data_IF_519653253835
#
_entry.id   IF_519653253835
#
_cell.length_a   1.000
_cell.length_b   1.000
_cell.length_c   1.000
_cell.angle_alpha   90.00
_cell.angle_beta   90.00
_cell.angle_gamma   90.00
#
_symmetry.space_group_name_H-M   'P 1'
#
loop_
_entity.id
_entity.type
_entity.pdbx_description
1 polymer ?
#
# COMPACT_ATOMS: atom_id res chain seq x y z
N UNK A 1 5.11 1.50 18.13
CA UNK A 1 5.34 2.31 17.09
C UNK A 1 4.19 2.43 16.23
N UNK A 2 3.91 4.08 16.19
CA UNK A 2 2.69 4.58 15.30
C UNK A 2 2.81 4.03 14.00
N UNK A 3 1.84 3.44 13.36
CA UNK A 3 2.15 2.75 11.89
C UNK A 3 1.01 3.52 11.07
N UNK A 4 1.24 3.95 9.96
CA UNK A 4 -0.04 4.83 9.60
C UNK A 4 -1.41 3.47 9.07
N UNK A 5 -2.22 3.95 9.32
CA UNK A 5 -3.45 2.50 9.12
C UNK A 5 -4.08 3.04 7.47
N UNK A 6 -3.85 1.53 6.36
CA UNK A 6 -4.66 2.25 5.19
C UNK A 6 -5.51 2.55 4.84
N UNK A 7 -6.40 2.90 5.67
CA UNK A 7 -8.23 2.92 5.95
C UNK A 7 -7.99 4.39 5.97
N UNK A 8 -7.14 5.13 5.76
CA UNK A 8 -7.06 6.53 5.95
C UNK A 8 -6.66 7.37 4.78
N UNK A 9 -6.18 6.45 3.75
CA UNK A 9 -5.73 6.85 2.34
C UNK A 9 -6.80 6.67 1.40
N UNK A 10 -6.07 7.41 0.42
CA UNK A 10 -7.11 7.38 -1.11
C UNK A 10 -5.90 7.53 -2.20
N UNK A 11 -4.84 7.07 -2.02
CA UNK A 11 -3.61 6.53 -2.79
C UNK A 11 -2.79 5.68 -2.22
N UNK A 12 -2.44 4.72 -2.65
CA UNK A 12 -1.74 3.82 -2.44
C UNK A 12 -0.69 4.17 -2.02
N UNK A 13 0.00 4.86 -3.25
CA UNK A 13 1.34 5.61 -3.56
C UNK A 13 2.00 6.36 -1.94
N UNK A 14 0.78 7.54 -1.67
CA UNK A 14 0.49 8.44 -0.65
C UNK A 14 1.19 7.12 0.62
N UNK A 15 0.64 6.47 1.08
CA UNK A 15 0.00 4.99 2.23
C UNK A 15 1.43 4.73 2.39
N UNK A 16 2.02 4.26 0.97
CA UNK A 16 3.48 3.37 0.64
C UNK A 16 4.47 4.55 1.43
N UNK A 17 4.47 5.37 1.01
CA UNK A 17 5.64 6.61 1.57
C UNK A 17 5.47 6.64 2.89
N UNK A 18 4.42 7.31 3.54
CA UNK A 18 3.75 7.58 4.76
C UNK A 18 4.30 6.42 5.69
N UNK A 19 4.20 5.16 5.63
CA UNK A 19 4.24 3.94 6.06
C UNK A 19 6.03 3.74 6.01
N UNK A 20 6.70 3.87 5.24
CA UNK A 20 8.18 3.79 4.53
C UNK A 20 8.76 4.98 5.70
N UNK A 21 8.27 6.20 5.55
CA UNK A 21 8.86 6.71 6.70
C UNK A 21 8.79 6.71 7.86
N UNK A 22 7.64 6.17 8.70
CA UNK A 22 7.06 5.78 9.88
C UNK A 22 8.08 4.44 10.57
N UNK A 23 8.56 3.76 9.46
CA UNK A 23 9.13 2.61 9.69
C UNK A 23 11.11 3.25 9.95
N UNK A 24 11.26 4.23 9.16
CA UNK A 24 12.61 4.73 8.93
C UNK A 24 12.71 5.67 10.31
N UNK A 25 11.87 6.13 10.50
CA UNK A 25 11.29 6.71 12.40
C UNK A 25 11.91 5.86 13.35
N UNK A 26 11.14 4.87 13.32
CA UNK A 26 11.29 4.28 14.28
C UNK A 26 12.25 3.15 14.45
N UNK A 27 12.99 3.14 12.97
CA UNK A 27 14.23 2.47 13.02
C UNK A 27 15.37 2.38 12.32
N UNK A 28 16.04 3.36 13.19
CA UNK A 28 17.57 4.36 12.36
C UNK A 28 18.14 3.06 11.32
N UNK A 29 18.07 3.63 10.10
CA UNK A 29 18.93 2.22 9.18
C UNK A 29 17.94 1.53 8.38
N UNK A 30 16.76 1.49 8.36
CA UNK A 30 15.63 0.82 7.88
C UNK A 30 16.04 1.29 6.44
N UNK A 31 16.18 0.96 5.23
CA UNK A 31 16.03 0.58 4.09
C UNK A 31 15.42 0.13 2.77
N UNK A 32 15.41 0.68 1.95
CA UNK A 32 14.91 -0.42 0.67
C UNK A 32 15.20 -2.01 0.89
N UNK A 33 16.31 -2.15 0.84
CA UNK A 33 17.21 -3.25 0.79
C UNK A 33 17.14 -4.02 2.16
N UNK A 34 16.53 -3.50 2.84
CA UNK A 34 15.79 -3.91 4.37
C UNK A 34 13.91 -4.68 3.94
N UNK A 35 13.52 -3.68 3.47
CA UNK A 35 12.04 -3.96 2.85
C UNK A 35 12.08 -4.87 1.86
N UNK A 36 13.17 -5.25 0.78
CA UNK A 36 13.00 -5.98 -0.50
C UNK A 36 13.35 -7.48 0.53
N UNK A 37 14.40 -7.19 1.28
CA UNK A 37 14.65 -8.98 1.98
C UNK A 37 13.26 -9.50 3.00
N UNK A 38 12.87 -8.55 3.32
CA UNK A 38 11.64 -8.78 4.28
C UNK A 38 10.19 -9.20 3.14
N UNK A 39 10.06 -8.30 2.21
CA UNK A 39 9.25 -8.86 1.13
C UNK A 39 9.77 -10.05 0.13
N UNK A 40 11.15 -10.45 -0.25
CA UNK A 40 11.44 -11.46 -1.02
C UNK A 40 11.07 -10.43 -2.31
N UNK A 41 11.19 -9.28 -2.36
CA UNK A 41 11.64 -9.17 -3.77
C UNK A 41 12.50 -8.15 -4.36
N UNK A 42 12.64 -7.45 -5.70
CA UNK A 42 13.92 -6.81 -5.74
C UNK A 42 14.17 -5.13 -4.95
N UNK A 43 15.59 -5.06 -4.50
CA UNK A 43 15.50 -3.53 -4.16
C UNK A 43 14.70 -2.45 -4.52
N UNK A 44 14.44 -2.35 -5.85
CA UNK A 44 14.31 -1.31 -6.91
C UNK A 44 12.25 -1.51 -6.50
N UNK A 45 12.04 -2.18 -6.13
CA UNK A 45 10.13 -2.47 -6.26
C UNK A 45 9.72 -1.34 -5.57
N UNK A 46 9.65 -1.09 -4.57
CA UNK A 46 8.81 -0.52 -3.34
C UNK A 46 9.29 1.22 -3.83
N UNK A 47 10.69 1.72 -4.54
CA UNK A 47 11.04 2.75 -5.26
C UNK A 47 10.34 2.85 -6.50
N UNK A 48 10.21 2.34 -7.51
CA UNK A 48 9.66 2.22 -8.41
C UNK A 48 8.09 2.28 -8.43
N UNK A 49 7.51 1.50 -7.51
CA UNK A 49 6.44 1.69 -7.53
C UNK A 49 6.00 2.90 -6.59
N UNK A 50 6.26 3.43 -5.32
CA UNK A 50 6.37 4.77 -4.80
C UNK A 50 6.49 6.11 -6.19
N UNK A 51 6.81 6.23 -7.05
CA UNK A 51 7.38 6.72 -7.76
C UNK A 51 6.57 6.69 -8.77
N UNK A 52 5.43 5.80 -8.77
CA UNK A 52 5.01 5.72 -10.01
C UNK A 52 5.53 4.97 -11.50
N UNK A 53 6.90 4.99 -11.60
CA UNK A 53 7.53 4.13 -12.76
C UNK A 53 6.88 2.79 -12.61
N UNK A 54 6.66 2.25 -12.14
CA UNK A 54 5.76 1.17 -12.47
C UNK A 54 4.51 0.34 -11.63
N UNK A 55 3.59 0.17 -11.88
CA UNK A 55 2.41 -0.05 -11.06
C UNK A 55 2.67 -1.55 -10.74
N UNK A 56 2.56 -1.83 -9.39
CA UNK A 56 2.56 -3.28 -8.68
C UNK A 56 1.77 -4.22 -9.36
N UNK A 57 2.33 -5.33 -9.61
CA UNK A 57 1.37 -6.80 -10.35
C UNK A 57 0.78 -7.46 -8.86
N UNK A 58 0.16 -7.94 -8.57
CA UNK A 58 -1.02 -8.79 -7.68
C UNK A 58 0.38 -9.62 -6.84
N UNK A 59 1.57 -9.89 -7.31
CA UNK A 59 2.85 -10.96 -6.64
C UNK A 59 3.14 -9.58 -5.85
N UNK A 60 3.80 -8.72 -6.07
CA UNK A 60 4.28 -8.00 -5.87
C UNK A 60 3.87 -6.78 -4.60
N UNK A 61 2.75 -6.37 -4.78
CA UNK A 61 1.55 -5.89 -3.41
C UNK A 61 1.39 -7.09 -2.38
N UNK A 62 0.91 -8.51 -2.98
CA UNK A 62 1.06 -9.27 -1.69
C UNK A 62 2.66 -9.72 -0.77
N UNK A 63 3.11 -8.90 -2.00
CA UNK A 63 4.72 -8.98 -1.18
C UNK A 63 5.19 -8.06 -0.05
N UNK A 64 4.60 -7.38 -0.71
CA UNK A 64 4.92 -5.95 0.34
C UNK A 64 3.68 -5.97 1.17
N UNK A 65 2.61 -6.22 1.07
CA UNK A 65 1.53 -6.52 2.60
C UNK A 65 1.95 -7.59 3.38
N UNK A 66 2.51 -8.35 3.14
CA UNK A 66 3.02 -9.44 3.77
C UNK A 66 4.33 -8.63 4.69
N UNK A 67 5.32 -7.86 4.28
CA UNK A 67 6.31 -7.44 5.05
C UNK A 67 5.78 -6.26 5.27
N UNK A 68 5.17 -5.44 5.51
CA UNK A 68 4.14 -4.78 6.24
C UNK A 68 3.33 -5.05 7.21
N UNK A 69 3.31 -6.30 7.38
CA UNK A 69 2.32 -7.41 8.60
C UNK A 69 0.77 -6.71 8.17
N UNK A 70 0.28 -6.14 7.29
CA UNK A 70 -1.26 -6.44 7.00
C UNK A 70 -1.84 -7.30 7.05
N UNK A 71 -3.02 -7.27 7.57
CA UNK A 71 -4.13 -7.94 8.28
C UNK A 71 -4.84 -8.13 6.96
N UNK A 72 -6.16 -9.02 6.82
CA UNK A 72 -6.77 -9.21 5.53
C UNK A 72 -7.66 -8.51 5.22
N UNK A 73 -8.32 -7.17 5.91
CA UNK A 73 -9.37 -6.29 5.54
C UNK A 73 -8.08 -5.32 5.16
N UNK A 74 -6.60 -5.13 5.42
CA UNK A 74 -6.22 -3.83 5.38
C UNK A 74 -5.18 -4.36 3.76
N UNK A 75 -5.11 -5.85 3.72
CA UNK A 75 -4.58 -6.11 2.17
C UNK A 75 -5.91 -5.89 1.03
N UNK A 76 -6.90 -5.92 1.64
CA UNK A 76 -7.94 -5.72 0.57
C UNK A 76 -8.21 -4.30 0.29
N UNK A 77 -8.27 -3.34 1.42
CA UNK A 77 -7.99 -2.29 1.24
C UNK A 77 -6.85 -1.56 0.34
N UNK A 78 -5.42 -2.15 0.75
CA UNK A 78 -4.43 -1.84 -0.41
C UNK A 78 -4.79 -2.23 -1.71
N UNK A 79 -5.37 -3.29 -1.97
CA UNK A 79 -5.72 -3.80 -3.37
C UNK A 79 -6.89 -2.57 -3.90
N UNK A 80 -7.36 -2.15 -2.92
CA UNK A 80 -8.78 -1.27 -3.80
C UNK A 80 -8.12 -0.52 -4.12
N UNK A 81 -7.11 0.56 -3.17
CA UNK A 81 -6.33 1.70 -4.07
C UNK A 81 -5.60 1.51 -4.81
N UNK A 82 -5.36 0.53 -4.97
CA UNK A 82 -4.17 0.39 -6.49
C UNK A 82 -5.04 -0.11 -7.56
N UNK A 83 -5.87 -0.77 -7.51
CA UNK A 83 -6.95 -0.88 -8.39
C UNK A 83 -7.66 0.46 -9.15
N UNK A 84 -8.35 1.26 -7.75
CA UNK A 84 -8.95 2.67 -8.01
C UNK A 84 -7.93 3.70 -9.16
N UNK A 85 -6.55 3.35 -8.72
CA UNK A 85 -5.40 4.08 -9.52
C UNK A 85 -4.68 3.39 -10.89
N UNK A 86 -5.71 2.46 -10.96
CA UNK A 86 -4.86 1.82 -12.51
C UNK A 86 -6.28 2.42 -13.05
N UNK A 87 -7.78 1.93 -12.70
CA UNK A 87 -8.18 2.03 -13.39
C UNK A 87 -8.71 3.91 -14.57
N UNK A 88 -9.56 3.38 -15.91
CA UNK A 88 -9.73 4.26 -16.53
C UNK A 88 -10.82 4.63 -17.05
N UNK A 89 -11.89 3.31 -16.75
CA UNK A 89 -13.21 3.61 -17.02
C UNK A 89 -13.93 4.02 -15.39
N UNK A 90 -14.81 5.39 -15.24
CA UNK A 90 -15.28 6.09 -15.03
C UNK A 90 -16.44 5.76 -14.11
N UNK A 91 -17.20 4.70 -14.87
CA UNK A 91 -18.33 3.98 -13.83
C UNK A 91 -17.80 3.11 -13.12
N UNK A 92 -16.57 2.27 -13.36
CA UNK A 92 -15.67 1.06 -12.72
C UNK A 92 -14.91 2.22 -11.09
N UNK A 93 -14.71 3.26 -11.77
CA UNK A 93 -13.86 4.23 -10.76
C UNK A 93 -14.75 4.13 -9.58
N UNK A 94 -16.23 5.13 -9.85
CA UNK A 94 -16.77 5.26 -8.63
C UNK A 94 -17.07 4.16 -7.86
N UNK A 95 -17.23 2.59 -8.28
CA UNK A 95 -17.57 1.51 -7.74
C UNK A 95 -16.25 1.06 -7.20
N UNK A 96 -15.43 1.27 -6.94
CA UNK A 96 -14.20 1.06 -6.84
C UNK A 96 -14.29 2.12 -5.34
N UNK A 97 -14.05 3.61 -5.64
CA UNK A 97 -14.10 4.86 -4.67
C UNK A 97 -15.24 4.16 -3.70
N UNK A 98 -16.14 3.76 -3.50
CA UNK A 98 -17.32 3.40 -2.98
C UNK A 98 -17.28 2.27 -2.18
N UNK A 99 -16.25 1.11 -2.52
CA UNK A 99 -16.06 0.07 -1.75
C UNK A 99 -14.80 0.47 -0.99
N UNK A 100 -14.07 0.91 -1.73
CA UNK A 100 -12.90 1.69 -0.73
C UNK A 100 -13.23 2.81 0.95
N UNK A 101 -14.41 3.81 0.57
CA UNK A 101 -14.81 4.09 1.71
C UNK A 101 -15.61 3.22 2.19
N UNK A 102 -16.51 2.34 2.17
CA UNK A 102 -17.01 1.29 2.70
C UNK A 102 -16.36 0.70 3.50
N UNK A 103 -15.20 0.32 2.98
CA UNK A 103 -14.19 -0.83 4.05
C UNK A 103 -13.37 -0.09 4.84
N UNK A 104 -12.76 1.55 4.30
CA UNK A 104 -12.32 2.14 5.35
C UNK A 104 -13.51 2.83 6.62
N UNK A 105 -14.73 2.58 6.57
CA UNK A 105 -15.60 2.75 7.65
C UNK A 105 -15.59 1.71 8.37
N UNK A 106 -15.62 0.56 7.64
CA UNK A 106 -15.57 -0.53 8.56
C UNK A 106 -14.67 -1.07 9.69
N UNK A 107 -13.60 -0.39 9.56
CA UNK A 107 -12.17 -0.61 9.87
C UNK A 107 -12.00 0.50 10.81
N UNK A 108 -12.67 1.73 10.58
CA UNK A 108 -12.61 2.70 11.58
C UNK A 108 -12.68 2.34 13.30
N UNK A 109 -11.54 3.00 13.94
CA UNK A 109 -11.75 2.60 15.53
C UNK A 109 -12.95 3.63 16.24
#
# INVERSE_FOLDING_TARGET
MDLPSVYVFLDYRVFLRTWFDACKRARPGYTYATFAAEAGCSRSALANVMSGARTPRPRTLDAFARAMGLGPGEREQLGLLVELAASRDVRHRRALLERVLQNARAHRP
#
